data_IF_587942380759
#
_entry.id   IF_587942380759
#
_cell.length_a   1.000
_cell.length_b   1.000
_cell.length_c   1.000
_cell.angle_alpha   90.00
_cell.angle_beta   90.00
_cell.angle_gamma   90.00
#
_symmetry.space_group_name_H-M   'P 1'
#
loop_
_entity.id
_entity.type
_entity.pdbx_description
1 polymer ?
#
# COMPACT_ATOMS: atom_id res chain seq x y z
N UNK A 1 -8.71 14.41 4.82
CA UNK A 1 -9.76 13.25 4.52
C UNK A 1 -11.08 13.96 3.58
N UNK A 2 -11.59 13.52 2.38
CA UNK A 2 -12.88 13.79 1.66
C UNK A 2 -13.74 12.72 1.73
N UNK A 3 -13.93 12.03 2.98
CA UNK A 3 -15.22 10.92 3.39
C UNK A 3 -15.69 11.60 4.22
N UNK A 4 -17.02 11.32 4.49
CA UNK A 4 -17.74 11.71 5.70
C UNK A 4 -18.48 10.43 5.85
N UNK A 5 -18.33 10.11 7.19
CA UNK A 5 -18.51 8.85 8.25
C UNK A 5 -19.33 9.06 9.53
N UNK A 6 -20.03 8.03 9.76
CA UNK A 6 -20.97 8.22 11.15
C UNK A 6 -19.97 7.83 11.97
N UNK A 7 -20.29 8.50 13.40
CA UNK A 7 -19.45 8.58 14.45
C UNK A 7 -19.16 7.25 15.37
N UNK A 8 -20.40 6.29 14.84
CA UNK A 8 -20.48 5.22 15.67
C UNK A 8 -19.67 3.78 15.55
N UNK A 9 -18.89 3.98 13.76
CA UNK A 9 -18.21 3.30 13.21
C UNK A 9 -16.74 3.35 13.92
N UNK A 10 -16.22 4.59 14.90
CA UNK A 10 -15.30 4.92 15.47
C UNK A 10 -15.48 4.38 17.00
N UNK A 11 -16.18 3.58 17.23
CA UNK A 11 -16.68 2.88 18.97
C UNK A 11 -15.10 2.25 19.18
N UNK A 12 -15.08 1.04 18.34
CA UNK A 12 -13.99 0.37 18.87
C UNK A 12 -12.81 0.86 18.06
N UNK A 13 -12.58 1.56 16.67
CA UNK A 13 -11.96 1.43 15.77
C UNK A 13 -11.08 3.11 16.27
N UNK A 14 -9.40 2.58 15.91
CA UNK A 14 -9.02 4.25 16.57
C UNK A 14 -7.81 4.26 15.71
N UNK A 15 -7.34 5.64 15.29
CA UNK A 15 -5.94 5.87 14.45
C UNK A 15 -4.82 5.36 15.06
N UNK A 16 -3.76 4.46 14.50
CA UNK A 16 -2.50 4.36 15.39
C UNK A 16 -1.82 4.98 15.28
N UNK A 17 -1.48 5.68 16.62
CA UNK A 17 -0.69 6.15 17.11
C UNK A 17 1.22 6.27 16.65
N UNK A 18 1.70 7.52 15.55
CA UNK A 18 2.91 6.94 15.38
C UNK A 18 3.04 6.55 13.91
N UNK A 19 2.35 5.77 13.43
CA UNK A 19 2.47 5.39 12.50
C UNK A 19 1.72 6.10 11.11
N UNK A 20 3.11 5.88 10.32
CA UNK A 20 3.03 6.67 8.63
C UNK A 20 1.87 6.68 8.12
N UNK A 21 1.16 5.27 8.04
CA UNK A 21 0.01 4.97 7.38
C UNK A 21 -1.41 4.54 8.05
N UNK A 22 -1.46 5.34 9.03
CA UNK A 22 -2.57 5.34 10.07
C UNK A 22 -3.67 5.50 9.34
N UNK A 23 -4.07 6.82 8.13
CA UNK A 23 -5.48 6.24 7.25
C UNK A 23 -5.53 4.91 6.49
N UNK A 24 -4.74 4.43 5.76
CA UNK A 24 -4.78 3.07 5.66
C UNK A 24 -4.96 2.09 6.57
N UNK A 25 -4.89 1.93 7.34
CA UNK A 25 -4.55 1.06 8.63
C UNK A 25 -6.06 1.23 9.60
N UNK A 26 -7.00 2.67 9.25
CA UNK A 26 -8.21 2.62 9.93
C UNK A 26 -8.95 2.73 8.40
N UNK A 27 -8.92 3.42 7.51
CA UNK A 27 -10.13 3.23 6.74
C UNK A 27 -10.81 2.41 6.06
N UNK A 28 -10.15 1.58 5.21
CA UNK A 28 -10.19 -0.16 5.38
C UNK A 28 -11.16 -0.46 5.80
N UNK A 29 -10.71 -0.32 7.54
CA UNK A 29 -11.76 -0.93 8.62
C UNK A 29 -13.11 -0.19 8.46
N UNK A 30 -12.97 0.85 8.39
CA UNK A 30 -14.56 1.79 8.87
C UNK A 30 -14.98 1.51 7.49
N UNK A 31 -15.04 1.07 6.14
CA UNK A 31 -15.54 0.75 4.94
C UNK A 31 -15.94 -0.83 5.39
N UNK A 32 -15.51 -1.62 5.99
CA UNK A 32 -15.73 -3.05 6.08
C UNK A 32 -16.96 -3.06 6.86
N UNK A 33 -17.12 -2.32 7.80
CA UNK A 33 -18.03 -1.90 8.90
C UNK A 33 -19.18 -1.27 8.36
N UNK A 34 -19.15 -0.51 7.45
CA UNK A 34 -20.15 0.53 7.17
C UNK A 34 -21.16 -0.04 6.34
N UNK A 35 -22.50 -0.37 6.64
CA UNK A 35 -23.61 -1.42 6.17
C UNK A 35 -23.92 -0.37 4.76
N UNK A 36 -23.60 0.50 4.71
CA UNK A 36 -23.73 1.29 3.02
C UNK A 36 -22.53 2.33 3.04
N UNK A 37 -21.68 2.35 1.83
CA UNK A 37 -20.95 3.37 0.98
C UNK A 37 -21.50 3.96 -0.14
N UNK A 38 -21.73 5.41 -0.33
CA UNK A 38 -21.71 6.06 -1.44
C UNK A 38 -20.56 6.99 -1.96
N UNK A 39 -20.36 7.16 -3.11
CA UNK A 39 -19.66 8.33 -4.15
C UNK A 39 -20.20 9.26 -4.33
N UNK A 40 -19.82 10.62 -3.95
CA UNK A 40 -20.38 12.09 -4.91
C UNK A 40 -19.01 11.74 -5.88
N UNK A 41 -19.40 11.70 -7.11
CA UNK A 41 -17.96 11.75 -8.05
C UNK A 41 -17.84 13.28 -8.75
N UNK A 42 -17.78 13.86 -7.34
CA UNK A 42 -17.15 15.45 -7.74
C UNK A 42 -16.63 16.13 -6.73
N UNK A 43 -15.62 17.11 -7.45
CA UNK A 43 -14.32 17.52 -7.24
C UNK A 43 -14.50 18.76 -6.22
N UNK A 44 -15.31 18.51 -4.72
CA UNK A 44 -15.51 19.53 -3.69
C UNK A 44 -14.87 19.52 -3.30
N UNK A 45 -13.16 18.61 -2.80
CA UNK A 45 -12.51 18.60 -1.69
C UNK A 45 -11.36 19.03 -2.47
N UNK A 46 -10.09 20.08 -2.30
CA UNK A 46 -8.97 20.58 -3.20
C UNK A 46 -7.88 19.98 -2.50
N UNK A 47 -7.08 19.55 -2.63
CA UNK A 47 -5.79 19.07 -2.06
C UNK A 47 -4.54 19.54 -2.06
N UNK A 48 -4.19 20.35 -1.25
CA UNK A 48 -3.00 20.94 -1.15
C UNK A 48 -1.65 20.40 -1.07
N UNK A 49 -0.86 20.84 -2.23
CA UNK A 49 0.43 20.36 -2.51
C UNK A 49 1.44 20.92 -2.19
N UNK A 50 2.25 20.86 -1.53
CA UNK A 50 3.73 22.03 -0.91
C UNK A 50 4.74 21.34 -1.32
N UNK A 51 6.07 21.56 -1.38
CA UNK A 51 7.45 21.14 -1.51
C UNK A 51 7.73 20.34 -0.15
N UNK A 52 8.58 20.24 0.25
CA UNK A 52 8.81 19.20 1.27
C UNK A 52 7.87 18.24 2.07
N UNK A 53 7.24 17.50 1.05
CA UNK A 53 6.28 16.40 1.22
C UNK A 53 7.13 15.55 2.05
N UNK A 54 6.90 14.47 2.74
CA UNK A 54 7.29 13.47 3.26
C UNK A 54 7.57 12.64 1.99
N UNK A 55 6.77 12.68 0.84
CA UNK A 55 6.87 11.58 0.04
C UNK A 55 8.07 11.02 -0.51
N UNK A 56 8.75 12.03 -0.92
CA UNK A 56 10.37 12.10 -1.12
C UNK A 56 11.45 11.84 -0.83
N UNK A 57 11.37 11.87 1.29
CA UNK A 57 12.44 11.74 1.26
C UNK A 57 12.68 10.08 2.00
N UNK A 58 13.94 9.63 1.89
CA UNK A 58 14.18 7.90 2.39
C UNK A 58 13.51 8.17 3.91
N UNK A 59 13.00 7.34 4.57
CA UNK A 59 13.09 7.15 5.92
C UNK A 59 12.55 5.31 6.34
N UNK A 60 12.78 4.95 7.35
CA UNK A 60 12.48 3.28 7.44
C UNK A 60 10.99 3.65 7.63
N UNK A 61 10.02 4.72 8.10
CA UNK A 61 8.81 4.50 8.32
C UNK A 61 7.99 4.10 6.84
N UNK A 62 8.37 4.10 5.94
CA UNK A 62 7.76 3.58 4.47
C UNK A 62 7.46 2.17 4.83
N UNK A 63 8.31 1.13 5.12
CA UNK A 63 7.64 -0.04 5.84
C UNK A 63 6.70 0.05 6.73
N UNK A 64 6.41 0.97 7.18
CA UNK A 64 5.06 0.83 8.34
C UNK A 64 3.80 0.74 7.56
N UNK A 65 3.54 0.31 6.05
CA UNK A 65 2.88 -0.13 5.15
C UNK A 65 2.22 -1.18 5.58
N UNK A 66 3.33 -2.14 5.95
CA UNK A 66 2.74 -3.71 6.17
C UNK A 66 1.88 -3.84 7.18
N UNK A 67 2.65 -3.25 8.20
CA UNK A 67 2.24 -2.67 9.59
C UNK A 67 0.89 -2.77 9.48
N UNK A 68 0.92 -1.42 8.56
CA UNK A 68 -1.51 -1.13 8.43
C UNK A 68 -1.84 -2.35 7.54
N UNK A 69 -1.27 -2.76 6.31
CA UNK A 69 -2.10 -3.85 5.63
C UNK A 69 -2.26 -5.09 6.48
N UNK A 70 -1.46 -5.27 7.68
CA UNK A 70 -1.58 -6.81 8.46
C UNK A 70 -2.46 -5.82 9.30
N UNK A 71 -2.73 -5.03 10.00
CA UNK A 71 -4.15 -4.47 10.88
C UNK A 71 -4.92 -4.78 10.14
N UNK A 72 -5.33 -4.31 8.93
CA UNK A 72 -6.47 -4.28 7.95
C UNK A 72 -6.90 -6.32 8.04
N UNK A 73 -6.04 -6.54 7.48
CA UNK A 73 -6.28 -8.27 7.20
C UNK A 73 -6.37 -8.91 8.59
N UNK A 74 -6.16 -8.48 9.89
CA UNK A 74 -6.45 -9.02 11.30
C UNK A 74 -7.82 -9.09 11.81
N UNK A 75 -8.06 -7.29 11.38
CA UNK A 75 -8.78 -6.89 12.01
C UNK A 75 -10.34 -7.99 11.35
N UNK A 76 -10.11 -7.98 9.67
CA UNK A 76 -11.26 -8.72 9.20
C UNK A 76 -11.56 -9.90 9.11
N UNK A 77 -9.95 -10.76 9.01
CA UNK A 77 -10.52 -12.03 9.43
C UNK A 77 -11.00 -12.33 11.37
N UNK A 78 -10.52 -11.56 11.57
CA UNK A 78 -11.19 -12.03 13.26
C UNK A 78 -13.05 -11.33 13.03
N UNK A 79 -13.35 -10.52 12.42
CA UNK A 79 -15.10 -10.28 12.24
C UNK A 79 -15.56 -10.55 10.89
N UNK A 80 -14.89 -11.75 9.86
CA UNK A 80 -15.69 -12.38 9.03
C UNK A 80 -14.40 -13.03 8.46
N UNK A 81 -15.17 -13.64 7.00
CA UNK A 81 -14.36 -14.30 6.23
C UNK A 81 -14.55 -13.86 4.65
N UNK A 82 -15.33 -13.09 4.48
CA UNK A 82 -15.83 -12.74 3.01
C UNK A 82 -14.78 -12.65 1.86
N UNK A 83 -15.11 -13.65 1.12
CA UNK A 83 -13.57 -14.42 0.16
C UNK A 83 -13.19 -12.62 -0.66
N UNK A 84 -14.08 -12.29 -1.24
CA UNK A 84 -14.07 -11.04 -2.04
C UNK A 84 -13.42 -9.63 -1.44
N UNK A 85 -13.89 -9.37 0.17
CA UNK A 85 -13.12 -8.50 0.70
C UNK A 85 -11.60 -9.31 1.28
N UNK A 86 -11.36 -10.23 1.23
CA UNK A 86 -10.16 -10.98 1.31
C UNK A 86 -9.38 -10.70 0.08
N UNK A 87 -10.04 -11.54 -0.33
CA UNK A 87 -9.32 -10.83 -2.43
C UNK A 87 -9.04 -9.35 -2.69
N UNK A 88 -10.03 -8.16 -1.92
CA UNK A 88 -9.21 -7.13 -1.77
C UNK A 88 -8.31 -6.46 -0.68
N UNK A 89 -8.17 -7.14 0.35
CA UNK A 89 -7.37 -7.00 1.27
C UNK A 89 -5.74 -7.45 0.33
N UNK A 90 -5.41 -8.81 0.03
CA UNK A 90 -4.66 -9.36 -1.05
C UNK A 90 -4.28 -8.63 -2.14
N UNK A 91 -5.09 -7.37 -2.90
CA UNK A 91 -5.05 -6.51 -3.55
C UNK A 91 -4.26 -5.18 -3.15
N UNK A 92 -4.70 -5.27 -1.60
CA UNK A 92 -4.32 -4.22 -1.27
C UNK A 92 -2.71 -4.09 -0.78
N UNK A 93 -2.14 -5.25 -0.72
CA UNK A 93 -0.47 -5.94 -0.55
C UNK A 93 0.09 -5.58 -2.14
N UNK A 94 -0.30 -6.34 -3.08
CA UNK A 94 0.11 -5.83 -3.82
C UNK A 94 0.23 -4.27 -4.78
N UNK A 95 -1.07 -3.46 -4.52
CA UNK A 95 -1.00 -2.30 -5.25
C UNK A 95 -0.03 -1.35 -4.11
N UNK A 96 0.25 -1.55 -2.99
CA UNK A 96 0.67 -0.29 -1.53
C UNK A 96 2.42 -1.40 -1.50
N UNK A 97 2.36 -2.49 -1.39
CA UNK A 97 3.49 -3.07 -1.04
C UNK A 97 4.15 -3.83 -2.12
N UNK A 98 3.62 -4.09 -3.45
CA UNK A 98 4.55 -4.03 -4.42
C UNK A 98 5.19 -3.01 -5.40
N UNK A 99 3.44 -2.09 -5.84
CA UNK A 99 3.61 -1.20 -6.76
C UNK A 99 3.99 0.39 -6.01
N UNK A 100 3.31 0.94 -5.34
CA UNK A 100 3.53 2.48 -4.82
C UNK A 100 4.76 2.34 -3.76
N UNK A 101 5.38 1.57 -3.32
CA UNK A 101 6.28 1.47 -2.50
C UNK A 101 7.62 1.21 -3.39
N UNK A 102 7.48 0.21 -4.78
CA UNK A 102 8.78 0.38 -5.11
C UNK A 102 8.49 1.79 -6.15
N UNK A 103 7.81 2.20 -6.63
CA UNK A 103 7.88 3.24 -7.38
C UNK A 103 8.14 4.77 -6.44
N UNK A 104 7.78 4.87 -5.17
CA UNK A 104 8.46 5.69 -4.08
C UNK A 104 9.76 5.34 -3.74
N UNK A 105 10.38 4.02 -3.89
CA UNK A 105 11.73 4.25 -3.38
C UNK A 105 12.52 4.32 -4.82
N UNK A 106 11.79 4.09 -6.28
CA UNK A 106 12.41 4.88 -7.47
C UNK A 106 12.44 6.23 -7.34
N UNK A 107 11.83 7.06 -7.02
CA UNK A 107 11.82 9.03 -6.66
C UNK A 107 13.04 9.08 -5.40
N UNK A 108 13.28 8.19 -4.64
CA UNK A 108 14.08 8.47 -4.07
C UNK A 108 14.89 9.65 -4.37
N UNK A 109 15.68 10.88 -3.84
CA UNK A 109 16.58 11.69 -3.78
C UNK A 109 17.82 11.33 -4.38
N UNK A 110 18.47 10.46 -2.74
CA UNK A 110 19.36 9.40 -2.75
C UNK A 110 19.52 8.14 -3.67
N UNK A 111 19.89 8.07 -4.40
CA UNK A 111 20.08 6.99 -5.38
C UNK A 111 20.65 5.51 -5.14
N UNK A 112 21.71 5.98 -4.11
CA UNK A 112 22.86 4.85 -3.50
C UNK A 112 22.02 4.09 -2.61
N UNK A 113 20.81 4.23 -1.64
CA UNK A 113 19.80 3.71 -0.69
C UNK A 113 18.85 2.78 -1.86
N UNK A 114 18.83 2.96 -2.88
CA UNK A 114 17.53 2.66 -3.65
C UNK A 114 17.24 1.34 -3.69
N UNK A 115 18.57 0.51 -3.68
CA UNK A 115 18.76 -1.09 -3.59
C UNK A 115 18.73 -1.10 -2.64
N UNK A 116 19.26 -1.01 -1.15
CA UNK A 116 18.97 -1.91 -0.07
C UNK A 116 17.14 -1.91 0.41
N UNK A 117 16.48 -0.52 0.05
CA UNK A 117 15.03 -0.78 0.05
C UNK A 117 13.83 -1.12 -0.46
N UNK A 118 14.48 -1.37 -1.71
CA UNK A 118 13.65 -2.57 -2.58
C UNK A 118 14.01 -3.94 -1.95
N UNK A 119 15.34 -4.52 -1.58
CA UNK A 119 15.36 -5.68 -1.20
C UNK A 119 14.49 -5.68 0.55
N UNK A 120 14.75 -4.61 1.06
CA UNK A 120 14.22 -4.59 2.28
C UNK A 120 12.64 -4.70 2.04
N UNK A 121 11.95 -4.20 0.96
CA UNK A 121 10.45 -4.20 0.62
C UNK A 121 9.96 -5.30 0.47
N UNK A 122 10.88 -6.21 -0.13
CA UNK A 122 10.44 -7.39 -1.11
C UNK A 122 11.01 -8.22 0.14
N UNK A 123 11.19 -8.35 0.82
CA UNK A 123 11.56 -9.05 1.89
C UNK A 123 10.31 -9.57 3.00
N UNK A 124 9.83 -7.93 2.86
CA UNK A 124 8.65 -7.54 3.95
C UNK A 124 7.42 -7.91 3.18
N UNK A 125 7.64 -7.91 2.15
CA UNK A 125 5.87 -7.94 1.39
C UNK A 125 6.24 -9.80 1.35
N UNK A 126 7.34 -10.20 0.89
CA UNK A 126 6.66 -11.79 0.72
C UNK A 126 6.82 -12.47 1.93
N UNK A 127 7.24 -11.52 3.33
CA UNK A 127 6.84 -12.10 5.02
C UNK A 127 4.56 -12.03 5.07
N UNK A 128 4.65 -10.93 4.31
CA UNK A 128 3.45 -10.17 4.83
C UNK A 128 2.08 -10.85 4.30
N UNK A 129 2.88 -11.26 3.09
CA UNK A 129 1.89 -12.12 1.62
C UNK A 129 2.65 -12.57 0.86
N UNK A 130 2.92 -14.15 0.84
CA UNK A 130 3.80 -14.54 -0.24
C UNK A 130 3.60 -14.79 -1.19
N UNK A 131 1.94 -15.08 -1.63
CA UNK A 131 1.06 -15.04 -3.15
C UNK A 131 0.90 -13.90 -3.59
N UNK A 132 1.46 -12.85 -3.50
CA UNK A 132 1.00 -11.51 -4.09
C UNK A 132 1.24 -11.67 -5.50
N UNK A 133 2.26 -12.48 -6.11
CA UNK A 133 2.25 -12.33 -7.37
C UNK A 133 1.17 -13.28 -8.50
N UNK A 134 0.33 -13.84 -7.10
CA UNK A 134 -1.19 -15.04 -7.91
C UNK A 134 -1.87 -13.44 -7.83
N UNK A 135 -2.12 -12.08 -7.40
CA UNK A 135 -3.01 -11.29 -7.54
C UNK A 135 -3.34 -10.99 -8.96
N UNK A 136 -4.77 -10.48 -8.88
CA UNK A 136 -5.57 -10.42 -10.66
C UNK A 136 -4.68 -8.96 -11.14
N UNK A 137 -4.33 -8.07 -9.82
CA UNK A 137 -3.74 -6.68 -10.42
C UNK A 137 -2.81 -6.96 -11.09
N UNK A 138 -1.62 -7.66 -10.82
CA UNK A 138 -0.36 -7.77 -10.82
C UNK A 138 -0.69 -8.85 -12.28
N UNK A 139 -1.24 -10.08 -12.21
CA UNK A 139 -1.84 -10.63 -13.79
C UNK A 139 -2.05 -9.86 -14.80
N UNK A 140 -2.83 -9.10 -14.38
CA UNK A 140 -3.56 -7.93 -15.24
C UNK A 140 -2.91 -6.56 -16.00
N UNK A 141 -1.73 -6.36 -14.96
CA UNK A 141 -0.87 -4.88 -15.59
C UNK A 141 -0.07 -5.40 -16.72
N UNK A 142 0.21 -4.30 -17.02
CA UNK A 142 0.92 -3.94 -18.08
C UNK A 142 1.95 -4.46 -18.54
N UNK A 143 2.65 -4.73 -19.76
CA UNK A 143 3.95 -5.57 -19.83
C UNK A 143 5.02 -4.98 -19.13
N UNK A 144 5.35 -3.83 -19.02
CA UNK A 144 6.32 -3.28 -18.85
C UNK A 144 6.47 -3.08 -17.15
N UNK A 145 5.22 -3.25 -16.43
CA UNK A 145 5.11 -3.48 -15.11
C UNK A 145 5.39 -5.15 -14.59
N UNK A 146 4.44 -5.55 -15.63
CA UNK A 146 5.20 -6.88 -15.13
C UNK A 146 6.22 -7.54 -15.01
N UNK A 147 7.30 -6.96 -16.20
CA UNK A 147 8.61 -7.32 -16.21
C UNK A 147 9.01 -6.55 -14.62
N UNK A 148 8.95 -5.58 -14.57
CA UNK A 148 9.64 -5.24 -13.20
C UNK A 148 9.25 -5.93 -12.06
N UNK A 149 7.93 -6.33 -11.87
CA UNK A 149 7.15 -7.28 -10.99
C UNK A 149 7.93 -8.41 -10.82
N UNK A 150 8.11 -9.07 -12.28
CA UNK A 150 8.96 -10.58 -12.13
C UNK A 150 10.47 -10.01 -11.50
N UNK A 151 11.26 -8.85 -12.19
CA UNK A 151 12.68 -8.73 -11.62
C UNK A 151 12.77 -8.73 -10.43
N UNK A 152 11.85 -8.02 -9.64
CA UNK A 152 11.48 -7.81 -8.73
C UNK A 152 11.48 -9.12 -7.56
N UNK A 153 10.63 -10.06 -8.34
CA UNK A 153 10.30 -11.17 -7.70
C UNK A 153 11.46 -12.34 -7.75
N UNK A 154 12.57 -11.88 -8.39
CA UNK A 154 13.80 -12.69 -8.62
C UNK A 154 14.83 -12.06 -8.58
N UNK A 155 14.74 -11.28 -7.36
CA UNK A 155 15.66 -10.12 -6.74
C UNK A 155 16.56 -9.64 -7.33
N UNK A 156 16.26 -9.49 -8.86
CA UNK A 156 17.34 -8.67 -9.77
C UNK A 156 17.24 -6.80 -9.80
N UNK A 157 17.34 -6.54 -8.25
CA UNK A 157 16.92 -4.85 -8.06
C UNK A 157 17.97 -4.09 -8.88
N UNK A 158 19.18 -4.59 -9.38
CA UNK A 158 20.16 -3.94 -10.19
C UNK A 158 19.52 -3.50 -11.50
N UNK A 159 18.73 -4.42 -12.05
CA UNK A 159 17.89 -4.22 -13.69
C UNK A 159 16.71 -3.46 -13.46
N UNK A 160 15.89 -3.63 -12.31
CA UNK A 160 15.05 -2.75 -11.92
C UNK A 160 15.34 -1.04 -11.90
N UNK A 161 16.22 -1.17 -11.26
CA UNK A 161 16.95 0.23 -11.45
C UNK A 161 17.77 0.82 -12.56
N UNK A 162 17.65 0.03 -13.29
CA UNK A 162 18.37 0.53 -15.04
C UNK A 162 16.79 0.63 -15.48
N UNK A 163 15.84 0.21 -14.89
CA UNK A 163 14.65 0.31 -16.02
C UNK A 163 13.93 1.53 -15.56
N UNK A 164 14.35 1.80 -14.18
CA UNK A 164 14.08 3.14 -13.98
C UNK A 164 14.39 3.93 -13.91
N UNK A 165 15.46 4.60 -14.52
CA UNK A 165 16.55 5.75 -14.90
C UNK A 165 16.46 5.54 -16.29
N UNK A 166 16.03 4.78 -17.18
CA UNK A 166 15.68 5.15 -18.67
C UNK A 166 14.34 6.09 -18.62
#
# INVERSE_FOLDING_TARGET
CNKLFRSELFRDVRFPKGLWYEDLATIPILLYKAGSVVKVNEALYRYRQRSGSIAHSADRRIFDIYTALDTIRDYVKANGNEPEVLSAIHSLYAVHGLELTTLRIRDFDDKSIRKEYLSENMKRLAASCPDYMKDEKVKKAGWKKKLIFALLNMKKYDMVLKLYDR
#
